data_IF_378446775640
#
_entry.id   IF_378446775640
#
_cell.length_a   1.000
_cell.length_b   1.000
_cell.length_c   1.000
_cell.angle_alpha   90.00
_cell.angle_beta   90.00
_cell.angle_gamma   90.00
#
_symmetry.space_group_name_H-M   'P 1'
#
loop_
_entity.id
_entity.type
_entity.pdbx_description
1 polymer ?
#
# COMPACT_ATOMS: atom_id res chain seq x y z
N UNK A 1 0.06 13.78 -17.61
CA UNK A 1 -0.13 12.56 -18.25
C UNK A 1 -0.80 12.43 -20.08
N UNK A 2 -0.01 11.81 -20.51
CA UNK A 2 -0.13 11.47 -22.26
C UNK A 2 -0.87 9.95 -22.90
N UNK A 3 -1.69 9.40 -21.51
CA UNK A 3 -2.52 8.37 -22.32
C UNK A 3 -3.77 8.56 -20.22
N UNK A 4 -4.39 8.31 -21.10
CA UNK A 4 -5.94 7.63 -19.54
C UNK A 4 -5.88 6.47 -19.47
N UNK A 5 -6.03 6.28 -18.39
CA UNK A 5 -5.74 5.41 -17.38
C UNK A 5 -6.52 5.15 -16.17
N UNK A 6 -6.84 3.69 -15.79
CA UNK A 6 -7.86 3.60 -14.40
C UNK A 6 -6.77 2.38 -13.75
N UNK A 7 -6.97 2.40 -12.42
CA UNK A 7 -6.23 1.86 -11.17
C UNK A 7 -4.69 1.77 -11.56
N UNK A 8 -3.59 2.70 -12.33
CA UNK A 8 -2.83 2.77 -12.11
C UNK A 8 -1.36 2.93 -10.58
N UNK A 9 -0.45 2.69 -11.00
CA UNK A 9 0.19 2.43 -9.56
C UNK A 9 1.56 4.03 -10.33
N UNK A 10 1.45 4.51 -9.50
CA UNK A 10 2.07 5.65 -9.17
C UNK A 10 3.35 5.76 -8.45
N UNK A 11 4.50 5.99 -8.55
CA UNK A 11 5.56 6.03 -7.44
C UNK A 11 6.34 7.12 -7.50
N UNK A 12 7.29 7.49 -6.29
CA UNK A 12 7.99 8.56 -6.70
C UNK A 12 9.47 8.33 -6.61
N UNK A 13 10.85 8.38 -7.39
CA UNK A 13 11.93 8.21 -6.95
C UNK A 13 12.40 9.71 -7.91
N UNK A 14 13.52 10.23 -6.48
CA UNK A 14 13.81 11.31 -6.57
C UNK A 14 13.19 12.44 -6.98
N UNK A 15 13.52 13.32 -8.00
CA UNK A 15 12.97 14.42 -8.45
C UNK A 15 11.42 13.82 -9.86
N UNK A 16 11.31 12.01 -9.74
CA UNK A 16 10.31 11.92 -11.26
C UNK A 16 9.11 10.71 -10.53
N UNK A 17 7.84 11.04 -11.14
CA UNK A 17 7.00 10.48 -10.36
C UNK A 17 6.83 9.46 -12.04
N UNK A 18 6.87 8.22 -11.74
CA UNK A 18 6.46 6.99 -12.44
C UNK A 18 5.29 6.22 -12.03
N UNK A 19 4.81 6.07 -13.36
CA UNK A 19 3.51 5.50 -13.20
C UNK A 19 3.33 4.18 -14.27
N UNK A 20 2.39 3.45 -14.18
CA UNK A 20 2.89 2.01 -14.47
C UNK A 20 1.26 1.38 -14.61
N UNK A 21 0.82 0.92 -15.60
CA UNK A 21 -0.14 -0.03 -15.95
C UNK A 21 -1.26 0.79 -15.83
N UNK A 22 -2.62 0.22 -16.11
CA UNK A 22 -4.14 0.96 -16.07
C UNK A 22 -4.33 1.50 -17.07
N UNK A 23 -3.96 1.12 -18.23
CA UNK A 23 -4.12 1.54 -19.83
C UNK A 23 -4.62 0.26 -20.23
N UNK A 24 -6.13 0.08 -21.17
CA UNK A 24 -6.64 -1.06 -22.18
C UNK A 24 -5.34 -1.60 -22.53
N UNK A 25 -6.32 -2.91 -23.45
CA UNK A 25 -5.97 -3.64 -24.01
C UNK A 25 -4.83 -3.50 -25.12
N UNK A 26 -4.72 -2.28 -25.82
CA UNK A 26 -4.21 -1.95 -27.12
C UNK A 26 -2.78 -1.40 -27.03
N UNK A 27 -2.52 -1.35 -25.56
CA UNK A 27 -1.46 -0.70 -25.12
C UNK A 27 -0.14 -1.87 -25.36
N UNK A 28 1.38 -0.98 -25.63
CA UNK A 28 2.33 -1.97 -25.66
C UNK A 28 3.78 -1.26 -24.86
N UNK A 29 4.87 -1.92 -25.10
CA UNK A 29 6.31 -1.47 -24.40
C UNK A 29 6.31 0.05 -24.26
N UNK A 30 6.13 0.85 -25.41
CA UNK A 30 6.26 2.27 -25.66
C UNK A 30 5.30 3.21 -25.06
N UNK A 31 4.04 2.47 -24.74
CA UNK A 31 2.72 3.61 -24.09
C UNK A 31 2.33 3.02 -22.27
N UNK A 32 2.64 1.61 -21.92
CA UNK A 32 2.39 1.11 -21.08
C UNK A 32 2.89 1.92 -19.43
N UNK A 33 3.99 2.41 -19.61
CA UNK A 33 4.41 3.48 -18.17
C UNK A 33 4.42 4.96 -18.86
N UNK A 34 4.70 5.82 -18.09
CA UNK A 34 5.07 6.68 -18.07
C UNK A 34 6.16 7.88 -16.43
N UNK A 35 6.52 8.65 -17.17
CA UNK A 35 6.98 9.21 -16.33
C UNK A 35 6.85 10.68 -16.42
N UNK A 36 6.50 11.53 -15.10
CA UNK A 36 6.70 12.69 -15.15
C UNK A 36 7.81 13.72 -14.01
N UNK A 37 8.68 14.29 -14.63
CA UNK A 37 9.84 15.40 -14.72
C UNK A 37 8.83 16.13 -13.59
N UNK A 38 9.24 16.37 -12.30
CA UNK A 38 9.04 17.76 -11.51
C UNK A 38 10.01 18.90 -11.93
N UNK A 39 10.92 18.68 -12.47
CA UNK A 39 11.99 19.93 -12.93
C UNK A 39 11.18 20.51 -13.97
N UNK A 40 11.23 20.12 -15.05
CA UNK A 40 10.64 20.58 -16.04
C UNK A 40 9.36 20.36 -16.40
N UNK A 41 8.29 19.94 -15.21
CA UNK A 41 7.09 19.67 -15.48
C UNK A 41 6.34 19.20 -16.81
N UNK A 42 7.36 17.80 -16.97
CA UNK A 42 6.83 17.49 -18.32
C UNK A 42 6.52 15.66 -18.22
N UNK A 43 5.45 15.00 -19.26
CA UNK A 43 5.32 13.49 -19.22
C UNK A 43 6.07 13.35 -20.18
N UNK A 44 6.42 12.46 -19.83
CA UNK A 44 7.47 11.46 -21.23
C UNK A 44 7.51 9.90 -21.29
N UNK A 45 6.51 9.28 -22.32
CA UNK A 45 6.75 7.63 -22.24
C UNK A 45 7.92 7.15 -22.01
N UNK A 46 7.46 6.12 -20.81
CA UNK A 46 8.78 4.95 -20.88
C UNK A 46 9.01 4.06 -21.36
N UNK A 47 9.69 3.81 -22.43
CA UNK A 47 10.41 2.71 -23.34
C UNK A 47 10.25 1.33 -21.88
N UNK A 48 9.70 0.64 -21.63
CA UNK A 48 9.93 -0.29 -21.05
C UNK A 48 10.07 -1.73 -21.98
N UNK A 49 11.56 -2.14 -22.29
CA UNK A 49 11.48 -3.40 -22.41
C UNK A 49 11.18 -4.52 -21.31
N UNK A 50 10.14 -5.39 -21.51
CA UNK A 50 9.66 -6.54 -20.77
C UNK A 50 9.84 -7.83 -21.44
N UNK A 51 10.52 -9.00 -21.83
CA UNK A 51 10.24 -9.95 -21.70
C UNK A 51 9.01 -11.15 -21.44
N UNK A 52 8.49 -10.18 -19.88
CA UNK A 52 7.10 -10.54 -20.00
C UNK A 52 6.51 -9.38 -19.60
N UNK A 53 5.73 -8.96 -20.58
CA UNK A 53 4.60 -7.72 -19.57
C UNK A 53 3.92 -8.03 -18.76
N UNK A 54 4.51 -7.21 -17.25
CA UNK A 54 3.74 -7.16 -16.52
C UNK A 54 1.72 -6.91 -16.36
N UNK A 55 0.91 -7.47 -16.45
CA UNK A 55 -0.50 -7.18 -16.34
C UNK A 55 -0.93 -6.18 -15.42
N UNK A 56 -1.91 -5.97 -15.16
CA UNK A 56 -2.86 -4.54 -14.74
C UNK A 56 -2.17 -4.85 -12.81
N UNK A 57 -1.47 -3.60 -13.21
CA UNK A 57 -0.66 -3.79 -11.49
C UNK A 57 -1.46 -3.55 -10.29
N UNK A 58 -1.12 -5.11 -9.30
CA UNK A 58 -2.43 -4.74 -8.30
C UNK A 58 -1.90 -3.86 -7.24
N UNK A 59 -0.36 -4.00 -6.98
CA UNK A 59 -0.18 -3.24 -5.83
C UNK A 59 1.49 -2.85 -5.98
N UNK A 60 2.28 -1.82 -5.71
CA UNK A 60 2.96 -1.27 -5.67
C UNK A 60 4.24 -0.68 -4.16
N UNK A 61 5.11 -0.33 -4.43
CA UNK A 61 5.74 0.36 -3.36
C UNK A 61 7.18 0.54 -3.63
N UNK A 62 7.73 1.43 -3.31
CA UNK A 62 9.24 2.43 -3.29
C UNK A 62 10.17 1.10 -2.25
N UNK A 63 11.15 0.90 -2.34
CA UNK A 63 12.10 -0.11 -1.72
C UNK A 63 13.43 0.96 -1.90
N UNK A 64 14.05 1.08 -0.60
CA UNK A 64 15.31 1.55 -0.93
C UNK A 64 15.24 3.47 -1.25
N UNK A 65 14.13 4.12 -1.52
CA UNK A 65 13.30 5.32 -2.28
C UNK A 65 14.70 5.32 -3.73
N UNK A 66 14.97 4.07 -4.87
CA UNK A 66 15.61 3.84 -5.60
C UNK A 66 14.77 2.85 -6.70
N UNK A 67 14.36 1.84 -6.15
CA UNK A 67 13.37 0.98 -6.82
C UNK A 67 11.82 0.52 -6.30
N UNK A 68 10.85 0.49 -7.53
CA UNK A 68 9.20 0.36 -7.38
C UNK A 68 9.35 -1.09 -7.39
N UNK A 69 8.92 -1.82 -6.26
CA UNK A 69 8.44 -3.37 -6.10
C UNK A 69 7.12 -3.58 -6.46
N UNK A 70 6.74 -4.45 -7.39
CA UNK A 70 5.23 -4.54 -8.09
C UNK A 70 4.61 -5.64 -8.19
N UNK A 71 3.82 -5.66 -7.97
CA UNK A 71 3.11 -7.59 -8.35
C UNK A 71 1.48 -7.01 -9.37
N UNK A 72 1.52 -7.84 -10.10
CA UNK A 72 0.84 -7.38 -11.27
C UNK A 72 -1.10 -8.76 -10.83
N UNK A 73 -2.13 -8.09 -11.44
CA UNK A 73 -2.71 -9.14 -11.07
C UNK A 73 -2.92 -10.70 -10.87
N UNK A 74 -1.81 -11.55 -12.09
CA UNK A 74 -1.96 -12.66 -12.06
C UNK A 74 -0.85 -12.80 -10.56
N UNK A 75 -0.03 -12.16 -9.61
CA UNK A 75 0.81 -12.17 -8.55
C UNK A 75 2.13 -12.48 -9.15
N UNK A 76 2.53 -12.52 -10.38
CA UNK A 76 3.62 -11.69 -10.57
C UNK A 76 4.32 -10.65 -9.63
N UNK A 77 5.71 -10.94 -9.59
CA UNK A 77 6.65 -9.71 -9.02
C UNK A 77 7.85 -9.66 -10.11
N UNK A 78 7.54 -7.69 -10.17
CA UNK A 78 8.95 -7.05 -10.70
C UNK A 78 9.42 -6.18 -9.84
N UNK A 79 11.00 -5.58 -10.19
CA UNK A 79 11.14 -4.83 -9.47
C UNK A 79 11.83 -3.74 -10.95
N UNK A 80 11.39 -2.62 -10.40
CA UNK A 80 11.87 -1.46 -11.64
C UNK A 80 12.98 -0.33 -10.88
N UNK A 81 13.90 0.30 -11.47
CA UNK A 81 14.81 1.02 -11.26
C UNK A 81 14.98 2.35 -12.07
N UNK A 82 15.47 3.53 -12.31
CA UNK A 82 15.67 3.90 -13.06
C UNK A 82 17.05 3.51 -14.11
N UNK A 83 17.94 3.04 -13.03
CA UNK A 83 19.37 2.28 -13.92
C UNK A 83 19.22 1.28 -14.15
N UNK A 84 18.26 0.62 -13.77
CA UNK A 84 18.04 -1.38 -14.29
C UNK A 84 16.45 -1.56 -14.77
N UNK A 85 16.24 -1.27 -16.03
CA UNK A 85 14.71 -1.87 -16.30
C UNK A 85 14.50 -2.82 -15.60
N UNK A 86 13.07 -3.14 -15.90
CA UNK A 86 11.70 -4.01 -15.20
C UNK A 86 12.50 -5.27 -14.82
N UNK A 87 12.61 -6.17 -14.14
CA UNK A 87 13.43 -7.15 -13.49
C UNK A 87 12.43 -8.28 -13.11
N UNK A 88 11.71 -9.47 -13.80
CA UNK A 88 11.06 -10.28 -12.68
C UNK A 88 11.33 -10.86 -12.24
N UNK A 89 11.00 -10.73 -10.66
CA UNK A 89 11.75 -10.66 -9.24
C UNK A 89 11.05 -11.83 -8.54
N UNK A 90 11.53 -13.22 -9.13
CA UNK A 90 11.44 -14.10 -7.92
C UNK A 90 10.20 -15.18 -8.01
N UNK A 91 9.41 -15.19 -6.86
CA UNK A 91 8.15 -16.59 -6.58
C UNK A 91 6.88 -15.86 -6.99
N UNK A 92 5.95 -16.46 -7.89
CA UNK A 92 4.47 -15.92 -7.62
C UNK A 92 4.08 -16.31 -5.99
N UNK A 93 3.24 -14.69 -5.77
CA UNK A 93 2.43 -14.95 -4.84
C UNK A 93 1.32 -16.20 -3.95
N UNK A 94 1.58 -17.04 -3.96
CA UNK A 94 1.25 -18.06 -3.71
C UNK A 94 -0.49 -18.20 -3.38
N UNK A 95 -0.73 -17.22 -2.46
CA UNK A 95 -1.76 -16.57 -1.56
C UNK A 95 -2.31 -15.60 -2.35
N UNK A 96 -2.78 -14.90 -3.72
CA UNK A 96 -3.38 -14.03 -3.49
C UNK A 96 -4.55 -14.03 -3.26
N UNK A 97 -4.19 -12.65 -2.60
CA UNK A 97 -5.44 -11.91 -1.28
C UNK A 97 -5.99 -11.03 -1.63
N UNK A 98 -6.88 -9.62 -1.23
CA UNK A 98 -7.14 -8.11 -1.33
C UNK A 98 -5.96 -7.87 -0.11
N UNK A 99 -4.68 -7.76 -0.57
CA UNK A 99 -3.47 -7.37 0.20
C UNK A 99 -3.64 -5.51 -0.67
N UNK A 100 -3.93 -4.69 0.33
CA UNK A 100 -3.97 -3.38 -0.67
C UNK A 100 -3.13 -2.47 1.13
N UNK A 101 -2.35 -1.24 0.45
CA UNK A 101 -1.72 -0.24 1.22
C UNK A 101 -0.66 -0.43 1.53
N UNK A 102 0.35 -1.26 0.37
CA UNK A 102 2.00 -2.10 0.55
C UNK A 102 2.66 -1.10 1.51
N UNK A 103 3.22 -1.25 2.52
CA UNK A 103 4.41 -0.31 2.84
C UNK A 103 5.67 -1.20 2.99
N UNK A 104 7.06 -0.59 3.18
CA UNK A 104 7.94 -1.08 2.66
C UNK A 104 9.18 -0.19 4.44
N UNK A 105 9.15 -0.77 5.32
CA UNK A 105 10.05 -0.63 6.54
C UNK A 105 11.03 -1.54 6.93
N UNK A 106 12.18 -0.92 7.30
CA UNK A 106 13.41 -1.85 6.75
C UNK A 106 13.82 -2.43 5.80
N UNK A 107 13.31 -3.70 5.99
CA UNK A 107 13.20 -4.86 4.63
C UNK A 107 12.43 -5.64 4.69
N UNK A 108 11.25 -5.04 5.28
CA UNK A 108 10.07 -5.60 4.97
C UNK A 108 9.00 -5.47 4.69
N UNK A 109 8.03 -6.24 3.63
CA UNK A 109 7.09 -5.07 3.35
C UNK A 109 5.63 -5.50 4.03
N UNK A 110 4.73 -4.79 4.24
CA UNK A 110 3.54 -4.76 5.32
C UNK A 110 2.02 -4.32 4.61
N UNK A 111 1.22 -4.95 5.00
CA UNK A 111 -0.33 -5.02 4.35
C UNK A 111 -1.10 -5.24 4.88
N UNK A 112 -2.42 -4.65 4.55
CA UNK A 112 -3.67 -5.11 5.30
C UNK A 112 -4.21 -6.14 4.93
N UNK A 113 -4.50 -6.91 6.07
CA UNK A 113 -4.91 -8.09 6.02
C UNK A 113 -6.24 -8.51 6.34
N UNK A 114 -6.61 -9.77 6.24
CA UNK A 114 -8.20 -9.53 6.80
C UNK A 114 -8.52 -9.88 8.47
N UNK A 115 -10.02 -9.36 8.30
CA UNK A 115 -10.15 -9.25 9.91
C UNK A 115 -9.65 -7.84 10.86
N UNK A 116 -9.08 -6.99 9.97
CA UNK A 116 -7.93 -6.40 10.94
C UNK A 116 -6.76 -6.53 11.36
N UNK A 117 -6.01 -7.69 10.57
CA UNK A 117 -5.11 -8.05 10.62
C UNK A 117 -3.82 -7.11 9.97
N UNK A 118 -2.54 -7.14 10.43
CA UNK A 118 -1.65 -6.52 9.62
C UNK A 118 -0.67 -7.61 9.46
N UNK A 119 0.06 -7.98 7.86
CA UNK A 119 0.90 -8.69 7.50
C UNK A 119 2.04 -8.11 6.88
N UNK A 120 3.17 -8.92 7.24
CA UNK A 120 4.50 -8.78 6.84
C UNK A 120 4.66 -9.77 6.03
N UNK A 121 5.97 -10.05 4.88
CA UNK A 121 6.70 -10.38 4.40
C UNK A 121 7.96 -10.28 3.99
N UNK A 122 8.94 -10.90 3.73
CA UNK A 122 10.42 -10.32 2.36
C UNK A 122 9.92 -10.24 1.14
N UNK A 123 10.26 -9.52 0.35
CA UNK A 123 10.12 -8.96 -1.02
C UNK A 123 10.12 -10.36 -1.76
N UNK A 124 11.33 -11.24 -1.56
CA UNK A 124 11.66 -12.25 -2.59
C UNK A 124 11.30 -13.66 -2.38
N UNK A 125 10.41 -13.49 -0.94
CA UNK A 125 9.83 -15.22 -0.64
C UNK A 125 8.15 -14.41 -0.55
N UNK A 126 7.41 -13.32 -0.90
CA UNK A 126 5.50 -13.36 -0.59
C UNK A 126 5.15 -14.01 0.24
N UNK A 127 6.10 -14.54 1.39
CA UNK A 127 4.90 -15.78 2.21
C UNK A 127 4.71 -15.04 3.10
N UNK A 128 3.70 -14.38 3.27
CA UNK A 128 3.08 -13.40 4.11
C UNK A 128 2.49 -13.61 5.27
N UNK A 129 2.96 -13.67 6.82
CA UNK A 129 2.69 -13.87 7.90
C UNK A 129 2.13 -12.97 8.87
N UNK A 130 1.15 -12.68 9.35
CA UNK A 130 0.56 -12.00 10.57
C UNK A 130 1.65 -11.62 11.59
N UNK A 131 1.13 -10.15 11.80
CA UNK A 131 2.20 -9.68 12.88
C UNK A 131 1.52 -9.47 13.63
N UNK A 132 2.11 -9.97 14.83
CA UNK A 132 2.04 -10.59 16.16
C UNK A 132 1.83 -9.78 17.55
N UNK A 133 0.87 -9.65 18.28
CA UNK A 133 0.97 -8.31 19.42
C UNK A 133 -0.03 -6.99 18.70
N UNK A 134 -1.13 -7.46 18.49
CA UNK A 134 -1.99 -6.45 18.18
C UNK A 134 -3.57 -7.25 17.98
N UNK A 135 -3.90 -7.97 19.00
CA UNK A 135 -4.77 -9.12 19.40
C UNK A 135 -5.96 -7.88 20.00
N UNK A 136 -5.49 -7.06 20.96
CA UNK A 136 -6.52 -6.32 21.40
C UNK A 136 -6.84 -5.32 20.26
N UNK A 137 -6.34 -4.96 19.12
CA UNK A 137 -7.11 -4.32 17.66
C UNK A 137 -8.10 -5.65 17.06
N UNK A 138 -7.53 -6.11 17.36
CA UNK A 138 -8.85 -6.83 16.60
C UNK A 138 -10.57 -6.98 17.68
N UNK A 139 -10.13 -7.27 18.84
CA UNK A 139 -11.21 -6.94 20.10
C UNK A 139 -11.88 -5.72 19.67
N UNK A 140 -11.68 -4.57 19.73
CA UNK A 140 -12.32 -3.08 19.58
C UNK A 140 -13.26 -2.72 18.28
N UNK A 141 -14.00 -3.64 17.52
CA UNK A 141 -14.82 -3.94 16.83
C UNK A 141 -14.11 -3.58 15.59
N UNK A 142 -12.93 -3.79 14.67
CA UNK A 142 -12.37 -3.99 14.06
C UNK A 142 -13.56 -4.82 12.85
N UNK A 143 -14.17 -5.81 13.26
CA UNK A 143 -15.09 -7.19 12.99
C UNK A 143 -15.43 -6.58 11.70
N UNK A 144 -16.22 -5.35 12.20
CA UNK A 144 -17.59 -5.27 10.87
C UNK A 144 -16.79 -4.16 10.03
N UNK A 145 -15.75 -2.92 10.09
CA UNK A 145 -15.45 -1.68 9.18
C UNK A 145 -13.51 -2.68 8.91
N UNK A 146 -13.12 -3.28 9.49
CA UNK A 146 -11.58 -3.46 8.73
C UNK A 146 -10.67 -2.50 9.47
N UNK A 147 -9.21 -2.70 8.73
CA UNK A 147 -8.42 -1.61 8.39
C UNK A 147 -8.85 -1.13 7.34
N UNK A 148 -9.23 0.77 6.82
CA UNK A 148 -9.46 1.22 5.90
C UNK A 148 -8.33 1.48 5.56
N UNK A 149 -7.06 2.07 6.01
CA UNK A 149 -5.91 2.61 5.43
C UNK A 149 -5.01 2.12 6.26
N UNK A 150 -3.42 1.53 5.46
CA UNK A 150 -2.31 1.23 6.23
C UNK A 150 -1.23 2.05 5.21
N UNK A 151 -0.41 3.05 6.15
CA UNK A 151 0.49 4.03 6.07
C UNK A 151 1.82 3.93 6.81
N UNK A 152 2.93 4.14 6.76
CA UNK A 152 3.83 4.70 7.51
C UNK A 152 4.30 5.78 7.95
N UNK A 153 4.96 6.28 9.39
CA UNK A 153 5.24 7.21 9.91
C UNK A 153 6.86 6.98 10.43
N UNK A 154 8.09 7.08 9.64
CA UNK A 154 9.47 6.76 9.68
C UNK A 154 9.62 5.31 10.14
N UNK A 155 9.82 4.66 11.43
CA UNK A 155 9.53 3.29 11.72
C UNK A 155 8.36 2.64 11.69
N UNK A 156 7.65 3.66 12.08
CA UNK A 156 6.13 3.54 12.57
C UNK A 156 4.58 2.84 11.43
N UNK A 157 3.98 2.04 11.56
CA UNK A 157 2.84 1.58 11.01
C UNK A 157 2.04 2.63 11.48
N UNK A 158 1.16 3.36 10.62
CA UNK A 158 -0.24 4.29 10.66
C UNK A 158 -1.27 3.39 10.49
N UNK A 159 -2.33 2.81 11.01
CA UNK A 159 -3.48 2.32 10.62
C UNK A 159 -5.13 3.39 10.82
N UNK A 160 -5.43 3.17 10.13
CA UNK A 160 -7.01 4.04 10.18
C UNK A 160 -7.97 3.09 10.40
N UNK A 161 -8.59 2.81 10.95
CA UNK A 161 -10.17 2.00 10.33
C UNK A 161 -11.52 3.45 11.08
N UNK A 162 -12.80 2.96 10.73
CA UNK A 162 -13.62 3.18 11.06
C UNK A 162 -14.41 2.76 12.36
N UNK A 163 -15.15 3.61 13.72
CA UNK A 163 -15.12 2.79 14.78
C UNK A 163 -16.15 3.27 15.01
N UNK A 164 -17.15 2.58 16.15
CA UNK A 164 -18.83 2.93 17.00
C UNK A 164 -18.40 3.22 18.08
N UNK A 165 -17.94 3.68 18.48
CA UNK A 165 -17.47 3.64 19.81
C UNK A 165 -19.03 4.01 21.00
N UNK A 166 -20.27 4.51 20.73
CA UNK A 166 -21.36 4.54 21.20
C UNK A 166 -22.17 4.03 20.67
N UNK A 167 -22.20 3.22 19.14
CA UNK A 167 -23.27 2.49 18.63
C UNK A 167 -23.61 2.98 17.35
N UNK A 168 -24.43 2.52 16.53
CA UNK A 168 -24.96 3.25 15.31
C UNK A 168 -25.17 4.65 14.89
N UNK A 169 -25.14 5.28 15.91
CA UNK A 169 -25.50 6.52 16.18
C UNK A 169 -24.03 7.47 16.09
N UNK A 170 -23.21 6.88 16.35
CA UNK A 170 -21.47 7.50 16.37
C UNK A 170 -20.57 6.94 15.12
N UNK A 171 -20.07 7.50 14.12
CA UNK A 171 -19.10 7.12 13.60
C UNK A 171 -17.73 8.49 13.67
N UNK A 172 -16.61 7.26 14.02
CA UNK A 172 -15.48 8.34 14.05
C UNK A 172 -14.14 7.31 13.42
N UNK A 173 -13.94 8.23 12.61
CA UNK A 173 -12.01 7.90 12.08
C UNK A 173 -11.53 7.88 13.54
N UNK A 174 -10.60 6.20 13.34
CA UNK A 174 -9.48 6.53 14.68
C UNK A 174 -8.18 5.87 14.07
N UNK A 175 -7.44 5.74 14.50
CA UNK A 175 -5.43 6.15 14.59
C UNK A 175 -4.81 5.07 15.25
N UNK A 176 -3.87 4.35 15.01
CA UNK A 176 -2.87 3.83 15.92
C UNK A 176 -1.65 3.95 14.88
N UNK A 177 -0.92 4.20 16.26
CA UNK A 177 0.91 4.07 15.46
C UNK A 177 1.57 2.90 16.75
N UNK A 178 1.82 2.30 15.55
CA UNK A 178 2.52 0.78 16.31
C UNK A 178 3.81 0.68 15.40
N UNK A 179 4.90 0.02 16.56
CA UNK A 179 6.11 0.26 16.85
C UNK A 179 5.95 -1.07 16.07
N UNK A 180 7.31 -1.75 15.67
CA UNK A 180 7.85 -2.93 15.60
C UNK A 180 9.34 -3.22 15.68
N UNK A 181 8.87 -4.62 16.05
CA UNK A 181 10.37 -4.96 16.68
C UNK A 181 10.12 -7.01 16.13
N UNK A 182 11.56 -7.19 15.53
CA UNK A 182 12.07 -8.83 15.15
C UNK A 182 11.71 -9.28 16.44
N UNK A 183 11.06 -10.80 16.46
CA UNK A 183 11.74 -11.68 17.74
C UNK A 183 11.68 -12.81 17.25
N UNK A 184 12.72 -13.35 17.05
CA UNK A 184 13.15 -14.72 16.77
C UNK A 184 12.38 -14.80 14.80
N UNK A 185 11.51 -15.64 14.62
CA UNK A 185 11.15 -15.42 12.81
C UNK A 185 9.67 -14.61 12.93
N UNK A 186 9.42 -14.06 14.01
CA UNK A 186 8.21 -13.56 13.74
C UNK A 186 8.56 -11.89 13.71
N UNK A 187 7.63 -11.00 13.22
CA UNK A 187 7.21 -9.59 13.72
C UNK A 187 6.31 -8.96 14.38
N UNK A 188 6.39 -8.50 15.79
CA UNK A 188 5.18 -8.23 16.69
C UNK A 188 5.18 -6.69 16.57
N UNK A 189 4.44 -6.22 16.73
CA UNK A 189 3.85 -4.92 16.95
C UNK A 189 3.82 -4.64 18.24
N UNK A 190 3.40 -3.39 18.63
CA UNK A 190 2.73 -2.52 19.92
C UNK A 190 2.21 -1.50 19.66
N UNK A 191 1.15 -1.50 20.03
CA UNK A 191 0.38 -0.03 20.15
C UNK A 191 0.82 1.01 20.67
N UNK A 192 1.97 2.23 19.84
CA UNK A 192 2.42 3.29 21.12
C UNK A 192 1.12 3.98 21.49
N UNK A 193 0.60 4.34 20.34
CA UNK A 193 -0.89 5.43 20.44
C UNK A 193 -1.87 4.46 19.74
N UNK A 194 -3.07 5.03 20.17
CA UNK A 194 -4.52 4.95 19.41
C UNK A 194 -5.41 6.10 19.71
N UNK A 195 -6.24 6.72 19.44
CA UNK A 195 -7.30 7.43 19.59
C UNK A 195 -8.04 8.09 18.54
N UNK A 196 -9.42 8.68 18.87
CA UNK A 196 -10.11 9.31 17.39
C UNK A 196 -9.32 10.88 17.22
N UNK A 197 -9.31 10.34 15.90
CA UNK A 197 -8.36 11.59 14.64
C UNK A 197 -9.69 12.19 14.26
N UNK A 198 -11.39 11.79 13.63
CA UNK A 198 -12.16 12.72 13.45
C UNK A 198 -13.47 12.15 13.87
N UNK A 199 -14.33 12.60 13.97
CA UNK A 199 -15.80 12.44 14.37
C UNK A 199 -17.04 13.04 13.60
N UNK A 200 -17.96 12.30 13.09
CA UNK A 200 -18.49 12.59 12.50
C UNK A 200 -19.96 12.68 13.24
N UNK A 201 -20.71 14.13 13.31
CA UNK A 201 -21.55 15.10 14.02
C UNK A 201 -22.53 15.34 13.34
N UNK A 202 -23.47 14.25 12.14
CA UNK A 202 -24.78 14.28 11.31
C UNK A 202 -25.36 12.95 12.13
N UNK A 203 -26.80 13.21 11.19
CA UNK A 203 -27.38 12.18 11.55
C UNK A 203 -27.28 10.85 10.64
N UNK A 204 -26.61 9.79 11.07
CA UNK A 204 -25.94 8.72 10.29
C UNK A 204 -27.03 7.88 9.57
N UNK A 205 -26.66 7.39 8.40
CA UNK A 205 -27.34 6.65 7.80
C UNK A 205 -26.60 5.45 8.04
N UNK A 206 -27.23 3.82 8.13
CA UNK A 206 -26.36 2.66 7.60
C UNK A 206 -25.24 2.76 7.25
N UNK A 207 -24.95 3.38 5.77
CA UNK A 207 -24.16 3.74 4.75
C UNK A 207 -22.88 4.64 5.05
N UNK A 208 -23.10 5.40 5.83
CA UNK A 208 -21.84 6.74 6.09
C UNK A 208 -20.50 5.73 6.50
N UNK A 209 -19.16 6.40 5.93
CA UNK A 209 -17.90 5.88 6.23
C UNK A 209 -17.37 6.95 5.59
N UNK A 210 -16.14 6.79 6.71
CA UNK A 210 -15.26 8.10 6.72
C UNK A 210 -13.66 7.25 5.55
N UNK A 211 -13.32 7.38 4.34
CA UNK A 211 -11.95 7.20 3.65
C UNK A 211 -10.92 7.86 3.51
N UNK A 212 -9.91 7.33 4.25
CA UNK A 212 -8.44 7.91 3.98
C UNK A 212 -8.54 7.33 2.50
N UNK A 213 -7.81 8.47 2.04
CA UNK A 213 -7.43 8.80 0.27
C UNK A 213 -5.88 8.44 0.53
N UNK A 214 -5.49 8.99 1.28
CA UNK A 214 -3.77 9.94 1.30
C UNK A 214 -3.52 10.15 3.15
N UNK A 215 -2.34 9.23 3.63
CA UNK A 215 -1.62 9.68 4.85
C UNK A 215 -0.23 9.36 4.48
N UNK A 216 0.20 10.61 4.76
CA UNK A 216 1.70 10.84 4.58
C UNK A 216 2.34 11.83 5.69
N UNK A 217 3.77 11.52 5.97
CA UNK A 217 4.43 12.22 7.11
C UNK A 217 4.59 13.66 6.64
N UNK A 218 3.57 14.53 6.90
CA UNK A 218 4.35 16.11 6.74
C UNK A 218 5.74 16.39 6.91
N UNK A 219 6.70 16.66 6.41
CA UNK A 219 8.45 17.62 7.17
C UNK A 219 7.68 18.40 6.94
N UNK A 220 7.59 18.72 8.58
CA UNK A 220 7.73 20.62 9.44
C UNK A 220 9.91 20.24 9.96
#
# INVERSE_FOLDING_TARGET
MKMARTSASASRIDNKIYVFGGCGDDVDSSNWAEVYDIDTLTWDFLCVPTTTRPKNIKQSVVIGKKEVYAVDEDGQSFSFSPSKLFVSCGKTDSKPGDRHDWCFIGRFLFSRGPRGTILWCLPDELDWKEVKGLEELQQQQLVEYGISKLSKKASYIVIFWNAQPQGADSLELWSAEISLRKVGPDIRGKIEWSGSVYKLDYPLTDSNRVKVVYAGTAFT
#
